data_IF_389244046460
#
_entry.id   IF_389244046460
#
_cell.length_a   1.000
_cell.length_b   1.000
_cell.length_c   1.000
_cell.angle_alpha   90.00
_cell.angle_beta   90.00
_cell.angle_gamma   90.00
#
_symmetry.space_group_name_H-M   'P 1'
#
loop_
_entity.id
_entity.type
_entity.pdbx_description
1 polymer ?
#
# COMPACT_ATOMS: atom_id res chain seq x y z
N UNK A 1 -0.05 2.97 12.57
CA UNK A 1 -0.83 1.75 12.91
C UNK A 1 -0.75 0.12 11.58
N UNK A 2 -0.55 -0.92 12.10
CA UNK A 2 -0.07 -1.98 10.97
C UNK A 2 -1.15 -1.89 9.72
N UNK A 3 -0.98 -2.17 8.82
CA UNK A 3 -1.95 -2.06 7.83
C UNK A 3 -2.84 -3.35 7.53
N UNK A 4 -1.95 -4.40 8.26
CA UNK A 4 -2.58 -6.01 8.44
C UNK A 4 -3.61 -5.79 9.51
N UNK A 5 -4.01 -4.74 10.48
CA UNK A 5 -4.64 -4.52 11.48
C UNK A 5 -5.61 -3.81 11.48
N UNK A 6 -5.41 -2.39 10.83
CA UNK A 6 -6.30 -1.41 9.83
C UNK A 6 -7.50 -2.40 9.16
N UNK A 7 -6.77 -3.01 7.86
CA UNK A 7 -7.85 -3.78 7.11
C UNK A 7 -7.55 -4.91 6.64
N UNK A 8 -7.56 -5.53 7.39
CA UNK A 8 -7.42 -7.32 7.11
C UNK A 8 -8.07 -7.90 6.39
N UNK A 9 -9.21 -7.86 5.83
CA UNK A 9 -8.99 -8.77 5.01
C UNK A 9 -8.39 -8.18 3.22
N UNK A 10 -8.47 -6.77 3.41
CA UNK A 10 -7.39 -6.14 2.08
C UNK A 10 -6.25 -6.84 2.47
N UNK A 11 -5.20 -7.02 3.18
CA UNK A 11 -4.17 -7.46 3.39
C UNK A 11 -4.03 -9.23 2.96
N UNK A 12 -5.00 -9.84 3.39
CA UNK A 12 -4.76 -11.39 3.01
C UNK A 12 -5.60 -11.15 1.16
N UNK A 13 -5.78 -10.68 0.95
CA UNK A 13 -6.60 -10.86 -0.19
C UNK A 13 -5.43 -10.31 -1.62
N UNK A 14 -4.67 -8.98 -0.94
CA UNK A 14 -3.67 -8.68 -1.60
C UNK A 14 -2.24 -9.57 -1.63
N UNK A 15 -2.10 -10.69 -0.65
CA UNK A 15 -1.33 -11.54 -0.60
C UNK A 15 -1.65 -12.73 -1.07
N UNK A 16 -3.25 -13.22 -1.50
CA UNK A 16 -3.53 -14.06 -1.89
C UNK A 16 -3.13 -14.05 -3.78
N UNK A 17 -3.53 -12.70 -4.10
CA UNK A 17 -3.18 -12.01 -5.29
C UNK A 17 -1.78 -12.25 -5.75
N UNK A 18 -0.63 -11.52 -5.09
CA UNK A 18 0.16 -11.84 -4.88
C UNK A 18 1.36 -12.93 -4.82
N UNK A 19 0.92 -13.89 -4.32
CA UNK A 19 1.63 -15.25 -4.26
C UNK A 19 1.09 -15.97 -5.65
N UNK A 20 0.43 -15.75 -6.09
CA UNK A 20 -0.16 -16.34 -7.97
C UNK A 20 0.86 -15.67 -8.72
N UNK A 21 0.95 -14.25 -8.88
CA UNK A 21 2.23 -13.70 -9.62
C UNK A 21 3.10 -13.85 -8.91
N UNK A 22 3.85 -14.47 -8.12
CA UNK A 22 4.82 -14.84 -8.04
C UNK A 22 5.66 -13.83 -7.22
N UNK A 23 4.56 -12.77 -6.83
CA UNK A 23 5.39 -11.63 -5.54
C UNK A 23 5.41 -11.75 -4.13
N UNK A 24 5.89 -12.83 -3.74
CA UNK A 24 6.16 -13.11 -2.47
C UNK A 24 7.22 -12.22 -1.85
N UNK A 25 8.55 -11.63 -2.58
CA UNK A 25 8.96 -10.76 -1.57
C UNK A 25 8.03 -9.35 -1.49
N UNK A 26 6.93 -9.17 -2.05
CA UNK A 26 6.02 -8.40 -1.56
C UNK A 26 5.16 -8.88 -0.39
N UNK A 27 4.47 -9.78 -0.41
CA UNK A 27 3.91 -10.62 0.80
C UNK A 27 4.29 -10.16 1.89
N UNK A 28 5.75 -10.53 1.93
CA UNK A 28 6.35 -10.78 3.68
C UNK A 28 6.62 -8.82 4.23
N UNK A 29 6.18 -7.93 3.04
CA UNK A 29 6.42 -6.59 3.86
C UNK A 29 5.34 -6.30 3.78
N UNK A 30 3.83 -6.65 3.37
CA UNK A 30 2.43 -6.66 3.90
C UNK A 30 2.17 -6.54 5.55
N UNK A 31 2.91 -7.78 6.14
CA UNK A 31 2.84 -7.66 7.48
C UNK A 31 3.41 -6.43 8.37
N UNK A 32 4.62 -5.59 7.96
CA UNK A 32 5.21 -5.39 8.88
C UNK A 32 5.13 -3.28 8.61
N UNK A 33 4.24 -2.88 7.56
CA UNK A 33 4.01 -2.28 6.96
C UNK A 33 3.02 -1.12 7.89
N UNK A 34 3.22 -0.14 8.04
CA UNK A 34 2.52 1.18 8.58
C UNK A 34 1.93 1.84 8.15
N UNK A 35 0.07 2.31 8.51
CA UNK A 35 -0.09 2.86 7.55
C UNK A 35 0.26 4.43 8.29
N UNK A 36 0.73 5.50 7.53
CA UNK A 36 0.96 7.10 7.57
C UNK A 36 -0.18 7.90 7.24
N UNK A 37 -0.70 7.81 6.51
CA UNK A 37 -2.14 8.80 5.93
C UNK A 37 -2.63 7.95 4.73
N UNK A 38 -3.81 8.77 4.49
CA UNK A 38 -4.58 8.05 3.60
C UNK A 38 -5.42 9.31 3.09
N UNK A 39 -5.47 9.17 1.41
CA UNK A 39 -6.78 10.21 0.75
C UNK A 39 -7.88 9.53 0.07
N UNK A 40 -8.72 9.99 -0.14
CA UNK A 40 -10.00 9.37 -0.72
C UNK A 40 -10.25 10.39 -2.24
N UNK A 41 -10.15 10.15 -3.19
CA UNK A 41 -10.75 11.16 -4.29
C UNK A 41 -11.90 10.04 -4.92
N UNK A 42 -13.07 11.11 -4.70
CA UNK A 42 -14.40 11.15 -5.01
C UNK A 42 -14.78 11.30 -6.62
N UNK A 43 -13.65 11.56 -6.99
CA UNK A 43 -14.02 11.68 -8.45
C UNK A 43 -13.57 10.19 -9.31
N UNK A 44 -12.42 9.19 -8.71
CA UNK A 44 -12.01 8.11 -9.39
C UNK A 44 -12.72 7.49 -8.39
N UNK A 45 -13.44 7.55 -6.99
CA UNK A 45 -14.01 6.45 -6.47
C UNK A 45 -12.60 5.58 -5.73
N UNK A 46 -11.73 6.43 -5.46
CA UNK A 46 -9.93 5.60 -5.26
C UNK A 46 -9.58 6.25 -3.69
N UNK A 47 -9.60 5.08 -3.11
CA UNK A 47 -8.41 5.55 -1.68
C UNK A 47 -7.39 4.99 -1.99
N UNK A 48 -6.37 6.19 -1.67
CA UNK A 48 -5.16 5.56 -1.46
C UNK A 48 -4.08 5.97 -0.30
N UNK A 49 -3.48 4.36 0.43
CA UNK A 49 -3.29 4.42 1.51
C UNK A 49 -1.51 4.79 1.13
N UNK A 50 -1.12 5.26 2.01
CA UNK A 50 0.41 5.92 2.77
C UNK A 50 1.12 4.99 3.93
N UNK A 51 1.84 4.32 3.25
CA UNK A 51 2.24 3.53 4.25
C UNK A 51 3.84 3.55 4.74
N UNK A 52 4.49 3.55 5.56
CA UNK A 52 5.60 3.62 6.42
C UNK A 52 6.50 1.89 6.49
N UNK A 53 7.28 2.01 5.78
CA UNK A 53 8.05 0.51 6.26
C UNK A 53 9.11 0.75 7.12
N UNK A 54 8.77 -0.41 8.39
CA UNK A 54 9.83 -0.54 9.69
C UNK A 54 11.44 0.11 9.23
N UNK A 55 12.13 -0.58 8.00
CA UNK A 55 13.30 -0.36 8.00
C UNK A 55 13.37 1.13 7.38
N UNK A 56 14.13 2.06 8.04
CA UNK A 56 14.70 3.15 8.64
C UNK A 56 15.76 3.31 6.82
N UNK A 57 15.43 4.09 6.17
CA UNK A 57 16.31 4.23 5.06
C UNK A 57 17.68 5.19 5.55
N UNK A 58 18.95 5.03 5.05
CA UNK A 58 19.83 5.69 5.35
C UNK A 58 20.36 6.84 4.70
N UNK A 59 21.32 7.85 5.59
CA UNK A 59 21.30 9.32 4.65
C UNK A 59 21.61 9.62 2.94
N UNK A 60 21.78 8.83 2.64
CA UNK A 60 22.16 8.63 1.42
C UNK A 60 20.80 7.71 0.48
N UNK A 61 20.61 7.07 1.09
CA UNK A 61 18.73 6.63 -0.07
C UNK A 61 17.64 7.81 0.42
N UNK A 62 17.70 8.76 1.64
CA UNK A 62 17.18 9.99 1.99
C UNK A 62 16.68 10.90 1.46
N UNK A 63 18.20 11.13 0.75
CA UNK A 63 18.36 12.34 -0.17
C UNK A 63 18.81 12.11 -1.55
N UNK A 64 17.97 10.61 -1.80
CA UNK A 64 17.36 10.56 -3.73
C UNK A 64 17.05 11.92 -4.15
N UNK A 65 17.75 12.59 -5.08
CA UNK A 65 16.94 13.91 -5.88
C UNK A 65 15.98 12.91 -6.94
N UNK A 66 14.93 12.79 -6.64
CA UNK A 66 13.88 12.53 -8.01
C UNK A 66 12.18 11.86 -7.05
N UNK A 67 11.36 11.63 -7.96
CA UNK A 67 10.18 10.73 -7.58
C UNK A 67 10.30 9.83 -6.44
N UNK A 68 10.08 8.97 -5.58
CA UNK A 68 10.20 8.55 -4.81
C UNK A 68 9.25 7.11 -5.25
N UNK A 69 8.99 6.97 -6.67
CA UNK A 69 8.42 5.83 -7.07
C UNK A 69 8.85 5.25 -8.08
N UNK A 70 9.45 3.99 -7.56
CA UNK A 70 9.95 2.65 -8.48
C UNK A 70 9.32 1.81 -9.51
N UNK A 71 7.84 1.21 -8.98
CA UNK A 71 7.55 0.24 -9.79
C UNK A 71 5.72 0.18 -9.44
N UNK A 72 4.66 0.08 -10.17
CA UNK A 72 3.73 0.11 -9.63
C UNK A 72 3.34 -1.47 -10.23
N UNK A 73 2.55 -2.59 -9.14
CA UNK A 73 2.40 -3.80 -9.40
C UNK A 73 1.20 -3.76 -9.35
N UNK A 74 0.24 -3.78 -10.43
CA UNK A 74 -1.45 -3.97 -10.48
C UNK A 74 -1.96 -5.44 -10.08
N UNK A 75 -3.06 -4.53 -9.64
CA UNK A 75 -3.61 -6.30 -9.52
C UNK A 75 -5.42 -5.95 -9.51
N UNK A 76 -5.18 -4.79 -10.76
CA UNK A 76 -6.87 -4.38 -11.34
C UNK A 76 -7.85 -5.37 -11.29
N UNK A 77 -7.00 -6.20 -12.35
CA UNK A 77 -8.16 -7.44 -13.07
C UNK A 77 -8.74 -8.14 -12.23
N UNK A 78 -7.68 -8.62 -10.79
CA UNK A 78 -8.09 -9.08 -10.22
C UNK A 78 -9.02 -8.86 -8.50
N UNK A 79 -8.39 -7.68 -8.23
CA UNK A 79 -9.11 -6.85 -7.01
C UNK A 79 -9.39 -5.28 -7.24
N UNK A 80 -8.88 -4.89 -8.19
CA UNK A 80 -9.35 -3.20 -8.39
C UNK A 80 -8.28 -2.62 -7.52
N UNK A 81 -6.91 -3.21 -7.48
CA UNK A 81 -5.71 -2.17 -6.16
C UNK A 81 -4.52 -2.11 -7.08
N UNK A 82 -3.63 -1.39 -6.96
CA UNK A 82 -2.22 -1.12 -7.12
C UNK A 82 -1.43 -1.07 -5.86
N UNK A 83 -0.58 -1.85 -6.12
CA UNK A 83 1.00 -1.64 -4.84
C UNK A 83 1.80 -0.84 -5.38
N UNK A 84 2.35 0.37 -4.96
CA UNK A 84 2.98 1.23 -5.03
C UNK A 84 4.67 0.53 -4.30
N UNK A 85 5.70 0.83 -5.64
CA UNK A 85 6.97 0.56 -4.80
C UNK A 85 7.65 1.52 -4.94
N UNK A 86 8.56 2.23 -3.79
CA UNK A 86 9.74 2.99 -4.03
C UNK A 86 10.79 2.10 -4.55
N UNK A 87 11.60 2.78 -4.81
CA UNK A 87 12.83 2.94 -5.86
C UNK A 87 14.08 1.86 -4.91
N UNK A 88 13.66 1.58 -3.66
CA UNK A 88 14.19 0.28 -2.88
C UNK A 88 13.19 -1.07 -2.80
N UNK A 89 12.28 -1.16 -4.15
CA UNK A 89 11.48 -1.90 -3.72
C UNK A 89 10.40 -2.48 -2.51
N UNK A 90 10.41 -1.48 -1.42
CA UNK A 90 9.65 -1.49 -0.68
C UNK A 90 8.35 -0.54 -0.38
N UNK A 91 6.98 -0.95 -0.35
CA UNK A 91 5.79 -0.49 -0.12
C UNK A 91 5.71 0.92 -0.14
N UNK A 92 5.44 1.47 -0.96
CA UNK A 92 5.32 3.52 -0.26
C UNK A 92 3.37 3.10 -0.28
N UNK A 93 2.65 2.72 -1.09
CA UNK A 93 1.34 2.81 -1.13
C UNK A 93 0.42 1.74 -1.68
N UNK A 94 -0.71 1.81 -1.11
CA UNK A 94 -1.41 0.96 -1.99
C UNK A 94 -2.85 1.87 -2.44
N UNK A 95 -3.31 1.51 -3.44
CA UNK A 95 -4.44 2.02 -3.99
C UNK A 95 -5.38 1.17 -3.97
N UNK A 96 -6.77 1.78 -3.91
CA UNK A 96 -8.09 0.92 -4.01
C UNK A 96 -8.80 1.52 -4.83
N UNK A 97 -9.28 0.88 -5.76
CA UNK A 97 -10.75 1.43 -6.27
C UNK A 97 -11.68 1.01 -5.72
N UNK A 98 -13.26 1.80 -6.04
CA UNK A 98 -14.54 1.84 -5.40
C UNK A 98 -14.25 1.81 -3.94
N UNK A 99 -13.07 2.59 -3.41
CA UNK A 99 -12.33 2.67 -2.43
C UNK A 99 -13.46 3.48 -1.38
N UNK A 100 -14.53 4.17 -1.63
CA UNK A 100 -15.44 4.73 -0.43
C UNK A 100 -15.53 3.94 1.04
N UNK A 101 -15.84 2.44 0.77
CA UNK A 101 -16.31 2.15 1.98
C UNK A 101 -14.70 1.54 3.12
N UNK A 102 -13.82 1.82 2.25
CA UNK A 102 -11.84 1.44 2.60
C UNK A 102 -11.61 3.15 3.24
N UNK A 103 -12.45 3.86 3.12
CA UNK A 103 -12.04 5.38 3.83
C UNK A 103 -13.07 5.28 4.80
N UNK A 104 -13.78 5.48 4.81
CA UNK A 104 -15.35 5.26 5.88
C UNK A 104 -14.51 4.42 6.77
N UNK A 105 -13.60 3.12 6.61
CA UNK A 105 -13.00 2.55 7.71
C UNK A 105 -12.27 2.89 8.19
N UNK A 106 -10.88 3.90 7.58
CA UNK A 106 -9.91 4.32 7.85
C UNK A 106 -10.23 5.05 8.70
N UNK A 107 -11.25 6.48 8.47
CA UNK A 107 -11.75 7.40 9.58
C UNK A 107 -12.34 6.89 10.79
N UNK A 108 -13.05 5.63 11.09
CA UNK A 108 -13.44 5.10 12.33
C UNK A 108 -12.43 5.02 12.79
N UNK A 109 -11.33 4.90 12.75
CA UNK A 109 -10.15 4.05 13.71
C UNK A 109 -8.81 4.67 13.65
N UNK A 110 -9.12 6.30 13.42
CA UNK A 110 -8.48 7.57 13.71
C UNK A 110 -7.01 7.27 13.22
N UNK A 111 -7.10 7.03 12.12
CA UNK A 111 -5.31 6.79 11.28
C UNK A 111 -5.04 8.48 11.19
#
# INVERSE_FOLDING_TARGET
MKLVDALPHVVNDLKGALLQIGRGDIVDQLAEVSVERWTYDDMADATYIYVGSLRSLNEVDLNIIGGRHGETVSLYDELGMNIDLDNHRRIAGVEILEGRHIADQLAAIAV
#
